data_IF_182227525896
#
_entry.id   IF_182227525896
#
_cell.length_a   1.000
_cell.length_b   1.000
_cell.length_c   1.000
_cell.angle_alpha   90.00
_cell.angle_beta   90.00
_cell.angle_gamma   90.00
#
_symmetry.space_group_name_H-M   'P 1'
#
loop_
_entity.id
_entity.type
_entity.pdbx_description
1 polymer ?
#
# COMPACT_ATOMS: atom_id res chain seq x y z
N UNK A 1 -5.06 22.87 -30.71
CA UNK A 1 -6.28 23.83 -30.40
C UNK A 1 -7.55 22.88 -30.41
N UNK A 2 -7.73 21.85 -31.55
CA UNK A 2 -8.75 20.89 -30.80
C UNK A 2 -8.69 19.83 -29.86
N UNK A 3 -7.90 19.28 -29.19
CA UNK A 3 -7.89 18.40 -28.20
C UNK A 3 -8.48 19.35 -26.89
N UNK A 4 -7.89 20.39 -26.68
CA UNK A 4 -8.02 21.36 -25.39
C UNK A 4 -9.94 21.60 -25.40
N UNK A 5 -10.31 21.88 -26.82
CA UNK A 5 -11.98 22.12 -27.18
C UNK A 5 -12.44 20.79 -26.95
N UNK A 6 -12.16 19.95 -26.85
CA UNK A 6 -12.46 18.29 -26.41
C UNK A 6 -12.74 17.84 -25.08
N UNK A 7 -11.65 18.64 -24.53
CA UNK A 7 -11.79 18.76 -23.08
C UNK A 7 -12.17 19.16 -21.80
N UNK A 8 -12.70 20.45 -23.25
CA UNK A 8 -13.65 21.59 -22.26
C UNK A 8 -15.45 21.40 -22.19
N UNK A 9 -15.21 20.59 -23.38
CA UNK A 9 -16.92 20.12 -23.45
C UNK A 9 -17.34 18.93 -22.53
N UNK A 10 -16.53 18.31 -21.94
CA UNK A 10 -16.82 16.70 -21.30
C UNK A 10 -17.31 17.33 -19.52
N UNK A 11 -16.48 18.38 -19.63
CA UNK A 11 -16.48 18.33 -18.02
C UNK A 11 -17.55 19.27 -17.39
N UNK A 12 -18.58 19.88 -18.10
CA UNK A 12 -20.15 20.05 -17.43
C UNK A 12 -21.27 19.32 -17.42
N UNK A 13 -21.36 18.21 -17.79
CA UNK A 13 -21.68 17.24 -17.64
C UNK A 13 -21.84 15.48 -17.44
N UNK A 14 -20.13 15.45 -17.46
CA UNK A 14 -19.85 14.25 -16.72
C UNK A 14 -19.38 14.02 -15.52
N UNK A 15 -20.29 12.90 -14.62
CA UNK A 15 -20.22 12.47 -13.15
C UNK A 15 -18.96 13.36 -12.11
N UNK A 16 -18.95 13.18 -11.25
CA UNK A 16 -17.54 13.95 -10.78
C UNK A 16 -17.42 13.04 -9.48
N UNK A 17 -16.69 12.31 -9.26
CA UNK A 17 -15.56 11.37 -8.01
C UNK A 17 -14.85 12.44 -7.69
N UNK A 18 -14.49 12.73 -6.20
CA UNK A 18 -13.87 13.21 -5.16
C UNK A 18 -12.68 11.86 -4.66
N UNK A 19 -11.23 11.72 -5.16
CA UNK A 19 -10.59 10.51 -4.03
C UNK A 19 -9.82 11.00 -3.33
N UNK A 20 -9.40 11.74 -2.09
CA UNK A 20 -8.95 11.81 -1.05
C UNK A 20 -7.89 10.79 -0.62
N UNK A 21 -6.60 10.63 -1.24
CA UNK A 21 -5.47 9.67 -1.06
C UNK A 21 -4.37 10.42 -0.56
N UNK A 22 -3.86 11.40 -0.18
CA UNK A 22 -2.94 12.41 0.33
C UNK A 22 -2.29 11.65 1.83
N UNK A 23 -1.04 12.01 1.69
CA UNK A 23 -0.31 12.13 3.09
C UNK A 23 0.47 10.78 2.72
N UNK A 24 1.05 10.07 2.03
CA UNK A 24 1.66 8.79 1.86
C UNK A 24 1.92 8.19 0.65
N UNK A 25 2.79 7.45 0.01
CA UNK A 25 2.36 6.39 -1.64
C UNK A 25 1.76 5.70 -0.64
N UNK A 26 1.59 4.88 0.46
CA UNK A 26 -0.17 3.93 0.65
C UNK A 26 -1.11 4.22 0.60
N UNK A 27 -1.36 5.42 0.07
CA UNK A 27 -2.62 5.89 0.07
C UNK A 27 -2.75 6.41 -1.33
N UNK A 28 -1.71 7.30 -1.49
CA UNK A 28 -1.96 7.78 -2.99
C UNK A 28 -1.98 6.47 -3.85
N UNK A 29 -1.16 5.42 -4.26
CA UNK A 29 -1.26 5.06 -5.29
C UNK A 29 -2.07 3.70 -5.36
N UNK A 30 -3.04 3.27 -4.15
CA UNK A 30 -4.38 2.75 -3.76
C UNK A 30 -5.11 3.50 -4.83
N UNK A 31 -5.51 4.51 -4.45
CA UNK A 31 -6.16 5.44 -4.66
C UNK A 31 -5.96 5.98 -6.36
N UNK A 32 -5.07 6.58 -6.97
CA UNK A 32 -4.68 6.50 -8.48
C UNK A 32 -5.20 5.34 -9.23
N UNK A 33 -5.11 3.90 -8.64
CA UNK A 33 -5.56 2.77 -9.08
C UNK A 33 -7.24 2.74 -9.02
N UNK A 34 -7.68 3.11 -8.34
CA UNK A 34 -9.25 3.59 -8.41
C UNK A 34 -9.64 4.28 -9.53
N UNK A 35 -8.96 5.61 -9.70
CA UNK A 35 -9.17 6.49 -9.81
C UNK A 35 -8.82 6.56 -11.87
N UNK A 36 -8.05 5.66 -12.12
CA UNK A 36 -7.73 5.25 -13.62
C UNK A 36 -9.06 4.00 -13.84
N UNK A 37 -9.82 3.61 -12.96
CA UNK A 37 -11.03 2.61 -13.28
C UNK A 37 -12.26 3.41 -13.53
N UNK A 38 -12.19 4.87 -12.66
CA UNK A 38 -13.27 5.59 -12.54
C UNK A 38 -13.32 5.99 -13.97
N UNK A 39 -12.24 7.11 -14.06
CA UNK A 39 -11.74 7.86 -15.77
C UNK A 39 -11.89 7.05 -16.99
N UNK A 40 -11.79 5.63 -17.06
CA UNK A 40 -11.98 4.74 -18.20
C UNK A 40 -13.36 4.70 -18.21
N UNK A 41 -14.58 5.27 -17.10
CA UNK A 41 -16.27 4.56 -17.83
C UNK A 41 -16.52 6.43 -17.70
N UNK A 42 -15.55 6.89 -18.09
CA UNK A 42 -16.10 8.93 -18.77
C UNK A 42 -16.40 9.35 -17.58
N UNK A 43 -16.09 9.48 -16.55
CA UNK A 43 -16.94 9.69 -15.25
C UNK A 43 -15.11 11.11 -14.86
N UNK A 44 -15.25 12.15 -14.78
CA UNK A 44 -14.23 13.07 -13.85
C UNK A 44 -13.65 12.78 -13.03
N UNK A 45 -12.28 12.62 -11.94
CA UNK A 45 -11.78 12.68 -11.53
C UNK A 45 -10.90 13.71 -10.65
N UNK A 46 -11.23 14.17 -9.48
CA UNK A 46 -10.54 14.75 -8.74
C UNK A 46 -9.25 13.83 -7.46
N UNK A 47 -7.77 14.37 -7.75
CA UNK A 47 -7.00 13.82 -6.39
C UNK A 47 -7.05 14.54 -5.49
N UNK A 48 -7.67 14.54 -4.10
CA UNK A 48 -7.60 14.98 -3.43
C UNK A 48 -5.94 15.04 -2.42
N UNK A 49 -4.90 15.76 -2.54
CA UNK A 49 -3.42 15.50 -2.06
C UNK A 49 -3.35 16.21 -1.04
N UNK A 50 -2.03 15.60 -0.12
CA UNK A 50 -1.24 16.60 0.46
C UNK A 50 -0.10 17.66 -0.01
N UNK A 51 0.35 18.65 0.77
CA UNK A 51 1.88 19.22 0.33
C UNK A 51 2.53 18.76 0.17
N UNK A 52 2.67 17.55 1.40
CA UNK A 52 4.14 16.80 1.08
C UNK A 52 4.60 16.54 -0.34
N UNK A 53 6.13 16.80 -0.04
CA UNK A 53 6.77 16.83 -1.56
C UNK A 53 6.81 15.08 -1.93
N UNK A 54 6.50 14.00 -1.04
CA UNK A 54 6.50 12.59 -1.69
C UNK A 54 4.95 12.52 -2.49
N UNK A 55 3.53 13.01 -2.03
CA UNK A 55 2.57 12.88 -2.99
C UNK A 55 2.29 14.23 -4.31
N UNK A 56 3.18 15.35 -3.81
CA UNK A 56 3.64 16.35 -4.97
C UNK A 56 4.51 15.68 -6.13
N UNK A 57 5.61 14.97 -5.66
CA UNK A 57 6.68 14.03 -6.82
C UNK A 57 5.86 12.97 -7.56
N UNK A 58 4.81 12.21 -6.70
CA UNK A 58 3.80 10.97 -7.46
C UNK A 58 2.56 11.39 -8.30
N UNK A 59 2.07 12.48 -8.13
CA UNK A 59 1.38 13.14 -8.80
C UNK A 59 1.89 13.62 -10.31
N UNK A 60 3.06 14.39 -9.99
CA UNK A 60 3.23 14.73 -11.26
C UNK A 60 3.57 13.85 -12.67
N UNK A 61 3.00 12.98 -12.84
CA UNK A 61 3.07 11.41 -13.99
C UNK A 61 1.85 11.28 -14.44
N UNK A 62 0.89 12.19 -13.63
CA UNK A 62 -0.63 11.48 -13.45
C UNK A 62 -1.29 12.49 -14.49
N UNK A 63 -2.33 12.14 -15.56
CA UNK A 63 -2.56 12.57 -16.82
C UNK A 63 -3.96 12.46 -16.75
N UNK A 64 -4.97 12.87 -17.20
CA UNK A 64 -6.19 12.85 -17.42
C UNK A 64 -7.05 12.81 -16.23
N UNK A 65 -6.23 13.51 -15.24
CA UNK A 65 -7.09 13.59 -13.85
C UNK A 65 -6.87 15.11 -13.61
N UNK A 66 -7.64 15.56 -12.58
CA UNK A 66 -7.39 17.00 -12.01
C UNK A 66 -6.98 17.03 -10.31
N UNK A 67 -5.82 16.96 -10.06
CA UNK A 67 -4.82 17.25 -8.95
C UNK A 67 -5.19 18.60 -8.14
N UNK A 68 -5.66 18.26 -6.87
CA UNK A 68 -6.05 19.46 -5.70
C UNK A 68 -4.97 19.46 -4.77
N UNK A 69 -4.52 19.94 -4.32
CA UNK A 69 -3.69 20.24 -3.01
C UNK A 69 -4.38 20.87 -2.04
N UNK A 70 -5.24 19.88 -1.02
CA UNK A 70 -5.52 20.66 0.13
C UNK A 70 -4.88 20.51 1.24
N UNK A 71 -4.89 21.96 1.82
CA UNK A 71 -4.29 22.19 3.41
C UNK A 71 -4.38 20.88 4.19
N UNK A 72 -3.42 20.52 4.74
CA UNK A 72 -3.34 19.34 5.70
C UNK A 72 -2.45 19.35 6.79
N UNK A 73 -2.75 19.28 7.99
CA UNK A 73 -1.80 18.98 9.17
C UNK A 73 -2.40 17.57 9.82
N UNK A 74 -1.12 17.08 10.02
CA UNK A 74 -1.11 15.46 10.84
C UNK A 74 -1.50 15.97 12.61
N UNK A 75 -2.05 15.62 12.83
CA UNK A 75 -2.23 15.44 14.49
C UNK A 75 -0.69 15.06 14.94
N UNK A 76 0.01 15.96 15.36
CA UNK A 76 0.92 15.41 16.45
C UNK A 76 1.10 16.03 18.09
N UNK A 77 1.65 15.21 18.57
CA UNK A 77 1.17 15.61 20.75
C UNK A 77 1.58 17.03 20.74
N UNK A 78 0.78 17.59 21.18
CA UNK A 78 1.49 19.16 21.23
C UNK A 78 0.75 20.03 20.46
N UNK A 79 0.24 19.35 19.73
CA UNK A 79 0.40 20.25 18.31
C UNK A 79 -1.99 20.20 17.82
N UNK A 80 -2.28 20.28 18.58
CA UNK A 80 -4.10 20.01 18.56
C UNK A 80 -4.60 21.35 18.07
N UNK A 81 -3.87 22.70 18.68
CA UNK A 81 -4.62 23.62 18.16
C UNK A 81 -4.30 23.75 16.50
N UNK A 82 -3.12 23.36 16.09
CA UNK A 82 -2.41 24.09 14.68
C UNK A 82 -3.59 23.04 13.58
N UNK A 83 -3.43 20.88 14.44
CA UNK A 83 -4.76 20.08 13.71
C UNK A 83 -6.16 20.42 13.27
N UNK A 84 -6.44 21.20 14.72
CA UNK A 84 -7.83 21.99 14.40
C UNK A 84 -7.93 22.92 13.31
N UNK A 85 -6.82 23.52 12.94
CA UNK A 85 -7.10 25.23 12.35
C UNK A 85 -6.84 24.05 10.81
N UNK A 86 -6.00 23.40 10.52
CA UNK A 86 -5.60 22.77 9.64
C UNK A 86 -6.63 21.81 8.62
N UNK A 87 -7.19 21.02 9.85
CA UNK A 87 -8.85 20.62 9.57
C UNK A 87 -9.87 21.78 9.15
N UNK A 88 -9.79 22.67 9.88
CA UNK A 88 -11.27 23.75 9.65
C UNK A 88 -10.38 23.92 7.97
N UNK A 89 -9.30 24.44 7.53
CA UNK A 89 -8.91 25.21 6.48
C UNK A 89 -8.74 24.02 5.63
N UNK A 90 -8.26 22.98 5.45
CA UNK A 90 -8.93 21.73 4.73
C UNK A 90 -10.04 21.34 4.29
N UNK A 91 -11.36 21.56 5.24
CA UNK A 91 -13.08 21.19 5.06
C UNK A 91 -12.97 22.46 4.54
N UNK A 92 -12.79 23.57 4.92
CA UNK A 92 -13.32 25.10 4.16
C UNK A 92 -13.15 24.88 2.71
N UNK A 93 -12.00 24.70 2.36
CA UNK A 93 -11.25 24.28 1.30
C UNK A 93 -11.74 23.30 -0.17
N UNK A 94 -12.17 22.30 0.81
CA UNK A 94 -12.83 21.31 -0.06
C UNK A 94 -14.54 21.63 0.16
N UNK A 95 -14.89 22.22 0.61
CA UNK A 95 -16.23 22.69 0.97
C UNK A 95 -16.48 23.88 -0.45
N UNK A 96 -15.63 24.90 -0.72
CA UNK A 96 -15.50 25.31 -1.84
C UNK A 96 -15.01 24.83 -3.09
N UNK A 97 -14.37 24.07 -2.93
CA UNK A 97 -14.07 23.05 -4.51
C UNK A 97 -15.24 23.02 -4.62
N UNK A 98 -16.01 22.22 -3.63
CA UNK A 98 -17.27 21.02 -3.86
C UNK A 98 -18.64 22.16 -4.00
N UNK A 99 -18.43 22.92 -3.57
CA UNK A 99 -19.79 23.77 -4.17
C UNK A 99 -19.84 24.57 -5.41
N UNK A 100 -18.65 24.76 -5.86
CA UNK A 100 -18.70 25.18 -7.36
C UNK A 100 -18.63 23.88 -8.88
N UNK A 101 -18.30 22.48 -8.08
CA UNK A 101 -18.71 21.60 -8.69
C UNK A 101 -18.81 20.50 -7.47
N UNK A 102 -20.17 19.76 -7.43
CA UNK A 102 -20.79 19.29 -6.54
C UNK A 102 -19.89 17.64 -6.89
N UNK A 103 -19.28 16.73 -6.24
CA UNK A 103 -19.27 15.48 -6.31
C UNK A 103 -20.40 14.58 -6.35
N UNK A 104 -20.49 13.67 -7.04
CA UNK A 104 -21.69 12.67 -7.01
C UNK A 104 -21.02 12.05 -5.90
N UNK A 105 -19.98 11.45 -5.62
CA UNK A 105 -19.60 10.21 -5.08
C UNK A 105 -17.45 11.18 -4.39
N UNK A 106 -17.71 10.82 -3.01
CA UNK A 106 -16.24 10.56 -2.23
C UNK A 106 -15.76 9.72 -1.49
N UNK A 107 -14.13 9.21 -2.36
CA UNK A 107 -13.79 8.01 -1.37
C UNK A 107 -11.99 8.37 -0.94
N UNK A 108 -12.23 8.01 0.67
CA UNK A 108 -11.20 8.22 1.48
C UNK A 108 -10.47 7.02 1.35
N UNK A 109 -8.73 7.33 0.70
CA UNK A 109 -8.19 6.33 0.94
C UNK A 109 -7.31 6.06 2.23
N UNK A 110 -7.63 7.10 3.17
CA UNK A 110 -6.81 6.96 4.26
C UNK A 110 -5.92 8.12 5.08
N UNK A 111 -5.20 7.88 5.98
CA UNK A 111 -4.73 9.26 6.21
C UNK A 111 -5.32 10.51 7.08
N UNK A 112 -4.36 11.16 7.60
CA UNK A 112 -5.36 12.19 7.69
C UNK A 112 -5.99 13.60 7.08
N UNK A 113 -5.52 13.47 5.74
CA UNK A 113 -5.77 14.16 4.66
C UNK A 113 -7.38 13.96 4.39
N UNK A 114 -7.88 12.64 4.53
CA UNK A 114 -9.40 12.15 3.54
C UNK A 114 -9.98 13.08 4.97
N UNK A 115 -10.04 12.94 5.80
CA UNK A 115 -11.37 12.97 6.86
C UNK A 115 -12.06 14.50 6.41
N UNK A 116 -11.58 15.74 6.16
CA UNK A 116 -12.19 16.89 6.26
C UNK A 116 -13.11 16.98 4.66
N UNK A 117 -12.14 16.57 3.41
CA UNK A 117 -12.95 16.50 2.53
C UNK A 117 -14.44 15.26 2.24
N UNK A 118 -14.21 14.16 3.02
CA UNK A 118 -14.96 13.12 2.79
C UNK A 118 -16.11 13.87 3.84
N UNK A 119 -16.01 14.52 4.68
CA UNK A 119 -17.24 15.26 5.46
C UNK A 119 -17.62 16.71 4.63
N UNK A 120 -16.67 17.35 4.21
CA UNK A 120 -17.15 18.44 3.12
C UNK A 120 -18.34 17.57 1.59
N UNK A 121 -17.98 16.61 1.32
CA UNK A 121 -18.69 15.95 0.38
C UNK A 121 -20.12 15.47 0.72
N UNK A 122 -20.08 14.82 2.07
CA UNK A 122 -21.60 14.23 2.47
C UNK A 122 -21.75 15.13 3.13
N UNK A 123 -21.78 16.56 3.69
CA UNK A 123 -22.90 17.47 3.51
C UNK A 123 -23.44 18.37 2.58
N UNK A 124 -22.84 17.99 1.82
CA UNK A 124 -23.36 18.40 -0.04
C UNK A 124 -24.13 17.13 -0.63
N UNK A 125 -24.41 15.91 0.35
CA UNK A 125 -25.35 14.99 -0.33
C UNK A 125 -24.55 14.00 -1.41
N UNK A 126 -23.18 13.99 -1.55
CA UNK A 126 -22.26 12.84 -1.94
C UNK A 126 -22.48 11.68 -0.98
N UNK A 127 -22.71 10.21 -2.39
CA UNK A 127 -22.03 9.02 -1.74
C UNK A 127 -20.01 8.97 -1.11
N UNK A 128 -20.53 8.87 -0.13
CA UNK A 128 -19.21 9.02 0.55
C UNK A 128 -18.66 7.44 1.25
N UNK A 129 -17.37 6.89 0.67
CA UNK A 129 -16.74 5.60 1.01
C UNK A 129 -15.19 5.69 1.81
N UNK A 130 -14.73 4.83 1.98
CA UNK A 130 -13.39 4.73 2.89
C UNK A 130 -12.83 2.92 2.06
N UNK A 131 -11.47 3.05 2.08
CA UNK A 131 -10.76 2.37 1.87
C UNK A 131 -9.58 1.95 2.90
N UNK A 132 -9.56 1.07 3.80
CA UNK A 132 -8.37 0.47 5.02
C UNK A 132 -7.67 -0.56 4.06
N UNK A 133 -6.37 -0.25 4.04
CA UNK A 133 -5.30 -1.09 3.36
C UNK A 133 -4.86 -1.67 4.35
N UNK A 134 -4.70 -1.64 5.61
CA UNK A 134 -4.20 -2.23 7.10
C UNK A 134 -4.68 -2.88 7.99
N UNK A 135 -4.12 -3.94 8.32
CA UNK A 135 -4.99 -4.64 9.17
C UNK A 135 -5.52 -4.36 10.78
N UNK A 136 -4.44 -3.20 10.86
CA UNK A 136 -5.13 -2.29 12.12
C UNK A 136 -5.61 -0.84 11.65
N UNK A 137 -6.96 -0.28 11.52
CA UNK A 137 -7.37 0.96 10.73
C UNK A 137 -6.59 2.05 11.65
N UNK A 138 -6.29 3.01 10.59
CA UNK A 138 -5.96 4.29 11.11
C UNK A 138 -7.07 4.87 11.68
N UNK A 139 -6.39 6.17 12.67
CA UNK A 139 -7.57 6.75 13.77
C UNK A 139 -8.68 7.26 12.48
N UNK A 140 -8.14 8.24 11.51
CA UNK A 140 -9.12 8.98 10.39
C UNK A 140 -10.10 7.87 9.72
N UNK A 141 -9.86 6.58 9.48
CA UNK A 141 -10.56 5.51 9.03
C UNK A 141 -11.65 5.24 9.74
N UNK A 142 -10.74 4.84 10.83
CA UNK A 142 -12.07 4.31 12.35
C UNK A 142 -13.15 5.56 12.60
N UNK A 143 -12.89 6.55 12.64
CA UNK A 143 -13.69 8.00 12.50
C UNK A 143 -14.78 8.34 11.73
N UNK A 144 -14.09 7.58 10.30
CA UNK A 144 -14.99 7.91 8.87
C UNK A 144 -15.75 6.45 8.75
N UNK A 145 -15.45 5.55 9.83
CA UNK A 145 -16.31 4.21 9.31
C UNK A 145 -17.27 4.68 9.56
N UNK A 146 -18.00 5.44 10.83
CA UNK A 146 -18.98 5.76 11.57
C UNK A 146 -20.38 6.30 10.20
N UNK A 147 -19.38 7.38 9.39
CA UNK A 147 -20.20 8.31 8.87
C UNK A 147 -20.26 8.31 7.29
N UNK A 148 -19.12 7.36 6.67
CA UNK A 148 -19.44 6.58 5.20
C UNK A 148 -20.53 6.16 5.05
N UNK A 149 -20.98 5.68 3.65
CA UNK A 149 -22.11 5.16 3.13
C UNK A 149 -21.25 3.60 3.17
N UNK A 150 -20.21 3.37 2.85
CA UNK A 150 -19.63 1.98 2.74
C UNK A 150 -18.19 1.93 2.77
N UNK A 151 -17.89 0.97 3.68
CA UNK A 151 -16.30 0.35 3.63
C UNK A 151 -15.53 -0.31 2.78
N UNK A 152 -14.24 -0.20 2.33
CA UNK A 152 -13.64 -1.35 2.21
C UNK A 152 -12.25 -1.78 2.67
N UNK A 153 -12.16 -2.87 2.72
CA UNK A 153 -10.78 -3.36 3.45
C UNK A 153 -9.78 -4.40 2.81
N UNK A 154 -8.69 -3.95 2.82
CA UNK A 154 -7.55 -4.64 2.27
C UNK A 154 -7.56 -6.60 2.71
N UNK A 155 -7.53 -6.54 4.56
CA UNK A 155 -7.48 -7.48 4.78
C UNK A 155 -8.54 -7.62 5.70
N UNK A 156 -9.32 -8.84 5.46
CA UNK A 156 -10.60 -9.86 6.43
C UNK A 156 -10.58 -9.68 7.54
N UNK A 157 -9.36 -9.18 8.80
CA UNK A 157 -9.21 -8.91 9.84
C UNK A 157 -9.60 -7.61 10.44
N UNK A 158 -9.64 -6.23 9.27
CA UNK A 158 -10.08 -5.24 9.40
C UNK A 158 -11.63 -5.14 9.50
N UNK A 159 -12.52 -5.80 8.89
CA UNK A 159 -14.13 -5.71 8.81
C UNK A 159 -14.71 -5.53 10.27
N UNK A 160 -13.91 -6.29 11.43
CA UNK A 160 -14.40 -6.15 12.68
C UNK A 160 -14.01 -4.94 13.66
N UNK A 161 -13.14 -4.17 12.90
CA UNK A 161 -12.21 -3.24 13.31
C UNK A 161 -13.35 -1.88 12.81
N UNK A 162 -13.90 -1.65 12.21
CA UNK A 162 -14.30 -0.67 11.71
C UNK A 162 -15.91 -0.58 12.27
N UNK A 163 -16.38 0.71 12.67
CA UNK A 163 -17.79 0.60 13.28
C UNK A 163 -18.56 0.88 11.93
N UNK A 164 -18.73 0.21 10.69
CA UNK A 164 -19.90 0.37 9.47
C UNK A 164 -20.39 -0.62 9.38
N UNK A 165 -21.27 -0.74 9.00
CA UNK A 165 -22.54 -2.00 8.61
C UNK A 165 -22.09 -2.52 7.35
N UNK A 166 -21.74 -1.61 6.29
CA UNK A 166 -21.93 -2.29 4.71
C UNK A 166 -19.76 -2.45 4.95
N UNK A 167 -19.52 -2.99 5.14
CA UNK A 167 -18.20 -3.39 5.03
C UNK A 167 -17.82 -4.31 3.74
N UNK A 168 -16.88 -3.94 2.96
CA UNK A 168 -16.61 -5.23 2.19
C UNK A 168 -14.98 -5.83 2.19
N UNK A 169 -14.89 -7.02 1.67
CA UNK A 169 -13.27 -7.15 2.04
C UNK A 169 -13.19 -7.44 0.29
N UNK A 170 -12.35 -6.20 -0.29
CA UNK A 170 -12.03 -6.35 -1.37
C UNK A 170 -10.50 -6.39 -1.87
N UNK A 171 -9.45 -6.32 -0.68
CA UNK A 171 -8.25 -5.91 -1.34
C UNK A 171 -7.67 -5.07 -1.17
N UNK A 172 -6.48 -4.87 -1.62
CA UNK A 172 -5.40 -3.15 -1.53
C UNK A 172 -5.33 -3.19 -3.13
N UNK A 173 -6.03 -1.56 -3.91
CA UNK A 173 -6.14 -1.91 -5.05
C UNK A 173 -4.25 -1.55 -5.39
N UNK A 174 -3.85 -2.59 -6.97
CA UNK A 174 -3.13 -2.35 -7.42
C UNK A 174 -2.85 -1.65 -8.50
N UNK A 175 -1.70 -0.84 -9.22
CA UNK A 175 -1.96 0.01 -10.59
C UNK A 175 -1.93 -1.26 -11.38
N UNK A 176 -2.56 -1.07 -12.88
CA UNK A 176 -1.94 -2.36 -13.97
C UNK A 176 -0.89 -2.53 -14.18
N UNK A 177 0.28 -1.56 -14.13
CA UNK A 177 1.61 -1.88 -14.28
C UNK A 177 2.31 -3.81 -13.48
N UNK A 178 1.76 -3.74 -12.10
CA UNK A 178 2.24 -4.63 -11.01
C UNK A 178 1.30 -6.12 -11.36
N UNK A 179 1.53 -6.62 -12.37
CA UNK A 179 1.66 -7.89 -13.41
C UNK A 179 2.25 -8.98 -13.86
N UNK A 180 1.77 -10.13 -13.49
CA UNK A 180 3.29 -10.74 -13.87
C UNK A 180 4.05 -10.77 -14.72
N UNK A 181 5.64 -10.91 -15.04
CA UNK A 181 6.53 -10.43 -15.93
C UNK A 181 7.68 -11.63 -16.16
N UNK A 182 8.27 -11.63 -17.28
CA UNK A 182 9.44 -12.01 -17.52
C UNK A 182 10.56 -11.65 -16.37
N UNK A 183 10.92 -12.64 -15.32
CA UNK A 183 11.74 -12.09 -14.74
C UNK A 183 13.12 -11.82 -15.39
N UNK A 184 14.00 -12.85 -16.42
CA UNK A 184 14.37 -12.25 -17.16
C UNK A 184 15.17 -10.77 -17.63
N UNK A 185 13.59 -10.77 -18.96
CA UNK A 185 13.67 -9.24 -19.48
C UNK A 185 13.80 -8.22 -18.67
N UNK A 186 13.07 -8.40 -16.90
CA UNK A 186 13.53 -7.76 -16.01
C UNK A 186 14.29 -6.81 -15.48
N UNK A 187 15.64 -8.57 -15.72
CA UNK A 187 16.75 -8.20 -15.12
C UNK A 187 17.35 -7.47 -16.27
N UNK A 188 17.44 -7.86 -17.44
CA UNK A 188 18.07 -7.23 -18.28
C UNK A 188 17.86 -5.61 -18.03
N UNK A 189 16.34 -5.52 -18.46
CA UNK A 189 16.12 -4.02 -18.63
C UNK A 189 16.90 -3.12 -17.29
N UNK A 190 16.86 -3.51 -16.28
CA UNK A 190 18.03 -3.24 -14.84
C UNK A 190 19.40 -3.51 -15.55
N UNK A 191 19.67 -3.59 -16.35
CA UNK A 191 21.35 -4.47 -16.21
C UNK A 191 21.95 -4.82 -15.36
N UNK A 192 21.12 -6.34 -15.14
CA UNK A 192 21.50 -7.52 -14.43
C UNK A 192 21.78 -8.81 -15.16
N UNK A 193 22.40 -9.38 -14.77
CA UNK A 193 22.34 -10.58 -15.78
C UNK A 193 21.31 -11.56 -15.32
N UNK A 194 20.05 -11.74 -17.13
CA UNK A 194 18.92 -12.58 -16.68
C UNK A 194 18.92 -13.36 -15.59
N UNK A 195 19.93 -14.63 -15.95
CA UNK A 195 19.72 -15.64 -15.51
C UNK A 195 20.16 -15.84 -14.24
N UNK A 196 20.63 -14.73 -13.47
CA UNK A 196 21.32 -14.56 -12.01
C UNK A 196 20.11 -14.23 -11.33
N UNK A 197 19.97 -14.98 -10.04
CA UNK A 197 19.09 -14.62 -8.73
C UNK A 197 19.12 -13.08 -8.79
N UNK A 198 17.93 -12.27 -8.33
CA UNK A 198 17.81 -11.21 -7.78
C UNK A 198 17.26 -10.68 -6.51
N UNK A 199 18.25 -10.35 -5.68
CA UNK A 199 17.43 -9.60 -4.35
C UNK A 199 17.79 -8.12 -4.35
N UNK A 200 15.80 -7.57 -4.40
CA UNK A 200 15.43 -6.54 -4.07
C UNK A 200 15.48 -6.08 -2.56
N UNK A 201 15.81 -5.20 -2.44
CA UNK A 201 15.87 -4.54 -1.35
C UNK A 201 15.00 -2.88 -1.34
N UNK A 202 13.57 -2.79 -0.69
CA UNK A 202 13.20 -2.07 -0.79
C UNK A 202 12.61 -1.26 0.97
N UNK A 203 12.98 -0.27 0.98
CA UNK A 203 12.46 0.18 2.67
C UNK A 203 11.55 1.33 2.39
N UNK A 204 10.31 1.55 1.21
CA UNK A 204 9.45 2.42 1.04
C UNK A 204 9.88 3.54 0.34
N UNK A 205 9.02 4.51 -0.01
CA UNK A 205 9.78 5.89 -0.56
C UNK A 205 11.22 6.93 -0.24
N UNK A 206 10.46 6.75 1.36
CA UNK A 206 11.76 7.23 2.07
C UNK A 206 12.88 6.47 2.71
N UNK A 207 13.12 5.27 1.72
CA UNK A 207 14.14 4.17 2.20
C UNK A 207 13.91 3.74 3.60
N UNK A 208 14.71 2.89 4.10
CA UNK A 208 15.05 2.52 5.88
C UNK A 208 16.46 2.07 6.04
N UNK A 209 17.07 3.15 6.39
CA UNK A 209 18.44 3.16 6.97
C UNK A 209 18.48 1.86 7.86
N UNK A 210 18.05 1.49 8.43
CA UNK A 210 17.69 0.25 9.43
C UNK A 210 17.49 -1.25 8.64
N UNK A 211 17.33 -1.67 7.75
CA UNK A 211 17.08 -1.94 6.27
C UNK A 211 18.45 -2.11 6.13
N UNK A 212 19.09 -0.99 5.69
CA UNK A 212 20.26 -0.92 4.86
C UNK A 212 21.16 -1.25 5.48
N UNK A 213 21.39 -0.93 6.84
CA UNK A 213 22.61 -1.64 7.81
C UNK A 213 22.23 -3.02 8.22
N UNK A 214 20.78 -3.28 8.31
CA UNK A 214 20.94 -5.06 8.24
C UNK A 214 21.35 -5.53 7.25
N UNK A 215 21.55 -5.07 6.16
CA UNK A 215 21.61 -6.04 4.90
C UNK A 215 23.24 -6.03 4.82
N UNK A 216 23.88 -4.18 4.96
CA UNK A 216 25.19 -4.62 5.16
C UNK A 216 25.95 -5.01 5.72
N UNK A 217 25.38 -5.67 6.98
CA UNK A 217 26.08 -6.27 7.99
C UNK A 217 26.21 -7.63 7.20
N UNK A 218 25.03 -8.47 7.05
CA UNK A 218 24.77 -9.48 6.42
C UNK A 218 25.53 -9.88 5.38
N UNK A 219 25.98 -8.76 4.13
CA UNK A 219 26.41 -8.66 3.11
C UNK A 219 27.96 -10.01 3.23
N UNK A 220 29.04 -9.46 4.26
CA UNK A 220 29.77 -10.53 4.29
C UNK A 220 29.27 -12.32 4.55
N UNK A 221 28.28 -12.49 5.33
CA UNK A 221 27.99 -13.67 4.81
C UNK A 221 27.52 -14.14 3.89
N UNK A 222 26.75 -13.41 3.45
CA UNK A 222 25.95 -13.46 1.93
C UNK A 222 26.80 -13.62 0.48
N UNK A 223 27.87 -12.99 0.66
CA UNK A 223 28.81 -13.10 -0.17
C UNK A 223 29.62 -14.38 -0.39
N UNK A 224 29.32 -15.12 1.05
CA UNK A 224 30.23 -16.69 1.08
C UNK A 224 29.23 -17.44 0.53
N UNK A 225 28.26 -17.42 0.82
CA UNK A 225 26.94 -18.38 0.65
C UNK A 225 26.32 -18.56 -0.59
N UNK A 226 26.60 -17.23 -1.33
CA UNK A 226 25.73 -17.37 -2.32
C UNK A 226 26.32 -16.35 -3.50
N UNK A 227 27.58 -16.25 -3.60
CA UNK A 227 28.59 -15.37 -4.34
C UNK A 227 28.06 -15.22 -5.96
N UNK A 228 27.05 -16.16 -6.43
CA UNK A 228 26.21 -15.83 -7.81
C UNK A 228 25.15 -15.14 -7.70
N UNK A 229 24.37 -14.57 -6.58
CA UNK A 229 23.48 -13.53 -6.53
C UNK A 229 23.78 -12.07 -7.12
N UNK A 230 22.86 -11.05 -7.47
CA UNK A 230 22.51 -9.73 -7.59
C UNK A 230 21.59 -8.96 -6.70
N UNK A 231 22.22 -7.62 -6.80
CA UNK A 231 21.28 -7.14 -6.04
C UNK A 231 21.00 -5.74 -6.30
N UNK A 232 19.71 -5.32 -6.20
CA UNK A 232 18.74 -4.19 -6.76
C UNK A 232 18.65 -3.52 -4.89
N UNK A 233 19.09 -2.84 -4.81
CA UNK A 233 19.28 -1.55 -3.87
C UNK A 233 18.59 -0.84 -3.96
N UNK A 234 17.24 -0.12 -2.88
CA UNK A 234 16.57 1.07 -3.03
C UNK A 234 16.93 1.56 -1.39
N UNK A 235 17.72 2.44 -1.35
CA UNK A 235 18.10 2.94 0.23
C UNK A 235 17.72 4.09 0.79
N UNK A 236 16.85 4.84 -0.32
CA UNK A 236 16.41 6.52 0.04
C UNK A 236 18.03 6.92 -0.18
N UNK A 237 17.72 8.51 0.01
CA UNK A 237 18.48 9.12 -0.10
C UNK A 237 19.57 9.30 0.52
N UNK A 238 19.71 9.07 2.08
CA UNK A 238 21.09 9.11 3.05
C UNK A 238 21.72 8.27 2.66
N UNK A 239 21.30 6.99 2.29
CA UNK A 239 22.74 5.99 2.44
C UNK A 239 23.52 5.14 1.27
N UNK A 240 22.44 5.89 0.29
CA UNK A 240 23.42 5.34 -1.39
C UNK A 240 24.51 4.75 -1.47
N UNK A 241 25.73 6.40 -0.91
CA UNK A 241 26.58 6.03 -1.36
C UNK A 241 27.69 4.64 -0.36
N UNK A 242 27.03 4.83 0.83
CA UNK A 242 27.30 3.55 1.92
C UNK A 242 27.41 2.44 1.27
N UNK A 243 25.96 2.40 0.88
CA UNK A 243 25.59 0.78 0.28
C UNK A 243 26.53 0.67 -0.93
N UNK A 244 26.53 1.37 -2.07
CA UNK A 244 27.39 1.30 -3.04
C UNK A 244 29.06 0.84 -2.78
N UNK A 245 29.62 1.64 -1.74
CA UNK A 245 31.10 1.49 -1.40
C UNK A 245 30.80 -0.50 -0.78
N UNK A 246 29.78 -0.29 -0.09
CA UNK A 246 30.14 -1.73 0.63
C UNK A 246 30.14 -2.70 -0.51
N UNK A 247 29.07 -2.86 -1.45
CA UNK A 247 28.94 -4.08 -2.59
C UNK A 247 30.26 -4.04 -3.31
N UNK A 248 30.89 -3.00 -3.48
CA UNK A 248 31.66 -2.74 -4.53
C UNK A 248 33.33 -3.19 -3.67
N UNK A 249 33.05 -3.44 -2.14
CA UNK A 249 34.13 -3.44 -1.52
C UNK A 249 34.35 -4.85 -0.89
N UNK A 250 32.75 -6.06 -1.31
CA UNK A 250 32.62 -7.25 -1.14
C UNK A 250 32.77 -7.94 -2.75
N UNK A 251 32.76 -6.82 -3.84
CA UNK A 251 33.02 -7.57 -5.19
C UNK A 251 31.74 -8.26 -5.81
N UNK A 252 30.67 -7.55 -4.80
CA UNK A 252 29.78 -7.77 -5.01
C UNK A 252 28.25 -6.97 -6.46
N UNK A 253 27.60 -8.06 -7.55
CA UNK A 253 26.86 -7.29 -8.39
C UNK A 253 25.89 -6.61 -7.61
N UNK A 254 25.69 -5.03 -7.68
CA UNK A 254 24.45 -4.44 -7.38
C UNK A 254 24.77 -2.97 -7.94
N UNK A 255 22.75 -3.25 -8.39
CA UNK A 255 22.54 -1.66 -8.91
C UNK A 255 22.32 -1.07 -7.88
N UNK A 256 22.36 -0.17 -6.99
CA UNK A 256 21.96 1.08 -5.86
C UNK A 256 21.18 2.39 -6.90
N UNK A 257 19.92 2.35 -6.18
CA UNK A 257 19.18 3.56 -6.35
C UNK A 257 19.02 4.50 -4.88
N UNK A 258 18.72 5.62 -4.61
CA UNK A 258 17.97 6.38 -3.47
C UNK A 258 16.83 6.14 -4.09
N UNK A 259 16.30 6.02 -4.49
CA UNK A 259 14.66 5.86 -5.29
C UNK A 259 14.05 5.14 -6.57
N UNK A 260 13.43 4.69 -7.23
CA UNK A 260 13.08 4.10 -8.53
C UNK A 260 11.71 4.04 -8.86
N UNK A 261 11.36 4.92 -10.09
CA UNK A 261 9.86 5.13 -10.10
C UNK A 261 9.38 3.67 -10.44
N UNK A 262 9.99 2.68 -11.23
CA UNK A 262 9.51 1.47 -12.42
C UNK A 262 9.54 0.36 -11.34
N UNK A 263 9.08 0.35 -10.37
CA UNK A 263 8.84 -0.72 -9.14
C UNK A 263 8.47 -2.31 -9.52
N UNK A 264 7.47 -1.73 -10.37
CA UNK A 264 6.84 -2.96 -11.43
C UNK A 264 8.01 -3.73 -11.93
N UNK A 265 9.21 -3.13 -12.55
CA UNK A 265 10.45 -3.37 -13.48
C UNK A 265 10.79 -4.65 -12.25
N UNK A 266 11.08 -3.63 -11.49
CA UNK A 266 12.71 -3.69 -10.20
C UNK A 266 11.96 -5.12 -9.10
N UNK A 267 10.36 -5.44 -9.28
CA UNK A 267 9.79 -6.35 -8.41
C UNK A 267 9.58 -7.76 -9.75
N UNK A 268 9.42 -7.33 -11.02
CA UNK A 268 9.64 -8.79 -12.00
C UNK A 268 10.70 -8.55 -12.00
N UNK A 269 12.02 -8.07 -11.58
CA UNK A 269 13.42 -9.01 -12.10
C UNK A 269 13.59 -9.58 -10.59
N UNK A 270 12.86 -9.50 -9.22
CA UNK A 270 13.43 -10.14 -8.31
C UNK A 270 13.23 -11.65 -8.07
N UNK A 271 14.42 -12.51 -7.59
CA UNK A 271 13.14 -13.86 -6.99
C UNK A 271 13.12 -13.83 -5.86
N UNK A 272 13.27 -13.10 -4.69
CA UNK A 272 13.17 -12.52 -3.36
C UNK A 272 13.13 -11.03 -3.01
N UNK A 273 12.55 -10.55 -2.20
CA UNK A 273 12.66 -9.58 -1.46
C UNK A 273 13.07 -8.96 -0.29
N UNK A 274 13.58 -8.51 0.26
CA UNK A 274 13.79 -7.39 1.79
C UNK A 274 12.62 -6.24 1.63
N UNK A 275 11.70 -6.14 2.75
CA UNK A 275 10.70 -5.20 2.22
C UNK A 275 10.26 -4.39 4.22
N UNK A 276 10.18 -3.26 3.82
CA UNK A 276 9.09 -3.28 4.87
C UNK A 276 7.43 -3.64 4.88
N UNK A 277 6.57 -4.22 5.60
CA UNK A 277 5.52 -4.44 5.81
C UNK A 277 4.41 -3.23 5.46
N UNK A 278 4.08 -1.92 4.53
CA UNK A 278 3.52 -1.34 4.15
C UNK A 278 2.19 -1.93 3.13
N UNK A 279 1.01 -1.65 3.42
CA UNK A 279 0.13 -2.45 2.47
C UNK A 279 0.03 -2.27 1.31
N UNK A 280 0.38 -1.32 0.66
CA UNK A 280 0.72 -1.03 -0.73
C UNK A 280 1.61 -2.60 -1.16
N UNK A 281 2.74 -1.97 -0.42
CA UNK A 281 3.69 -3.27 -1.07
C UNK A 281 3.66 -4.40 -0.70
N UNK A 282 2.61 -5.15 0.25
CA UNK A 282 2.16 -5.97 -0.04
C UNK A 282 1.45 -6.38 -0.74
N UNK A 283 0.52 -5.67 -1.05
CA UNK A 283 -0.33 -5.83 -2.16
C UNK A 283 0.88 -6.27 -3.71
N UNK A 284 2.08 -5.12 -4.08
CA UNK A 284 2.65 -4.95 -4.71
C UNK A 284 3.41 -6.38 -4.98
N UNK A 285 3.85 -6.88 -3.64
CA UNK A 285 4.79 -8.36 -3.87
C UNK A 285 3.38 -9.41 -4.05
N UNK A 286 2.39 -9.59 -3.41
CA UNK A 286 1.10 -9.99 -3.71
C UNK A 286 1.15 -10.20 -5.61
N UNK A 287 1.26 -9.50 -6.08
CA UNK A 287 0.78 -9.17 -7.71
C UNK A 287 1.49 -9.77 -8.31
N UNK A 288 3.36 -9.50 -8.44
CA UNK A 288 3.96 -10.21 -9.02
C UNK A 288 4.50 -11.68 -8.15
N UNK A 289 4.08 -12.13 -7.32
CA UNK A 289 4.34 -13.12 -6.41
C UNK A 289 6.09 -13.82 -5.84
N UNK A 290 6.06 -11.71 -5.59
CA UNK A 290 7.35 -12.26 -5.01
C UNK A 290 7.71 -12.41 -3.42
N UNK A 291 8.40 -13.57 -3.24
CA UNK A 291 8.29 -14.17 -1.76
C UNK A 291 9.51 -13.06 -1.07
N UNK A 292 9.09 -12.44 0.16
CA UNK A 292 9.81 -11.74 0.97
C UNK A 292 10.41 -11.84 2.29
N UNK A 293 11.02 -11.42 3.05
CA UNK A 293 11.13 -11.44 4.15
C UNK A 293 10.92 -9.50 4.73
N UNK A 294 9.81 -9.61 5.60
CA UNK A 294 9.15 -8.45 5.87
C UNK A 294 9.97 -8.23 6.96
N UNK A 295 10.38 -6.68 7.22
CA UNK A 295 11.54 -6.42 8.11
C UNK A 295 9.69 -5.01 8.74
N UNK A 296 9.12 -5.27 9.85
CA UNK A 296 8.24 -4.13 10.15
C UNK A 296 8.92 -3.16 10.60
N UNK A 297 8.56 -1.73 10.52
CA UNK A 297 9.02 -0.62 10.84
C UNK A 297 8.05 -0.35 12.63
N UNK A 298 9.41 -0.58 12.95
CA UNK A 298 9.04 -0.64 14.78
C UNK A 298 8.13 0.72 15.34
N UNK A 299 8.24 1.43 14.49
CA UNK A 299 7.29 3.12 15.21
C UNK A 299 6.17 3.43 14.17
N UNK A 300 6.04 2.03 13.67
CA UNK A 300 4.59 2.35 12.77
C UNK A 300 3.10 2.26 13.70
N UNK A 301 2.58 3.40 13.43
CA UNK A 301 1.68 3.79 14.27
C UNK A 301 0.61 2.44 14.61
N UNK A 302 0.13 2.34 15.86
CA UNK A 302 -0.37 1.48 16.14
C UNK A 302 -0.13 -0.22 15.88
N UNK A 303 1.26 0.02 15.12
CA UNK A 303 1.89 -1.09 15.07
C UNK A 303 1.52 -2.17 13.68
N UNK A 304 0.91 -1.48 13.00
CA UNK A 304 0.25 -1.53 11.92
C UNK A 304 1.11 -2.43 10.83
N UNK A 305 2.19 -2.66 10.65
CA UNK A 305 3.15 -3.22 9.46
C UNK A 305 3.67 -4.50 10.06
N UNK A 306 3.57 -4.41 11.49
CA UNK A 306 3.66 -5.83 12.09
C UNK A 306 2.52 -6.67 11.95
N UNK A 307 1.17 -6.38 12.00
CA UNK A 307 0.60 -6.76 12.14
C UNK A 307 -0.01 -7.38 10.40
N UNK A 308 -0.08 -6.19 9.60
CA UNK A 308 0.70 -6.82 8.31
C UNK A 308 1.43 -7.84 7.65
N UNK A 309 2.47 -7.65 7.98
CA UNK A 309 3.23 -8.70 8.05
C UNK A 309 2.93 -10.12 8.67
N UNK A 310 2.50 -10.16 9.95
CA UNK A 310 2.62 -11.22 10.45
C UNK A 310 1.07 -11.85 9.95
N UNK A 311 0.26 -11.02 9.49
CA UNK A 311 -0.67 -11.94 8.67
C UNK A 311 -0.61 -12.66 7.37
N UNK A 312 0.87 -12.11 6.71
CA UNK A 312 0.82 -12.60 5.45
C UNK A 312 1.95 -13.93 5.63
N UNK A 313 2.50 -13.85 7.10
CA UNK A 313 3.25 -14.88 7.30
C UNK A 313 2.67 -16.09 8.22
N UNK A 314 1.65 -16.29 9.00
CA UNK A 314 0.37 -16.85 9.06
C UNK A 314 -0.24 -17.62 7.78
N UNK A 315 -0.01 -17.22 6.80
CA UNK A 315 -0.88 -17.61 5.92
C UNK A 315 -0.14 -18.44 4.58
N UNK A 316 1.75 -18.08 5.25
CA UNK A 316 2.80 -18.82 4.56
C UNK A 316 3.12 -18.14 3.05
N UNK A 317 2.26 -16.73 3.26
CA UNK A 317 3.23 -16.11 2.14
C UNK A 317 3.91 -14.84 2.13
N UNK A 318 4.82 -15.32 3.36
CA UNK A 318 5.96 -14.00 3.74
C UNK A 318 6.91 -14.63 4.98
N UNK A 319 8.17 -14.40 4.80
CA UNK A 319 9.12 -14.35 6.76
C UNK A 319 8.94 -13.53 7.23
N UNK A 320 8.61 -13.05 8.22
CA UNK A 320 8.78 -12.07 9.10
C UNK A 320 10.08 -11.96 10.04
N UNK A 321 10.62 -11.37 9.79
CA UNK A 321 11.94 -10.47 10.61
C UNK A 321 11.79 -9.55 11.56
N UNK A 322 11.66 -9.83 12.95
CA UNK A 322 11.56 -8.34 13.64
C UNK A 322 13.07 -7.45 14.08
N UNK A 323 12.79 -6.20 13.28
CA UNK A 323 14.17 -5.52 13.56
C UNK A 323 14.83 -5.57 14.66
N UNK A 324 14.37 -5.73 15.82
CA UNK A 324 14.63 -5.20 17.37
C UNK A 324 15.52 -6.20 17.53
N UNK A 325 15.10 -7.79 17.00
CA UNK A 325 15.77 -9.05 17.58
C UNK A 325 16.67 -9.52 16.17
N UNK A 326 16.38 -9.38 15.34
CA UNK A 326 16.96 -9.92 14.26
C UNK A 326 18.84 -9.88 13.67
N UNK A 327 19.33 -10.77 13.80
CA UNK A 327 20.76 -10.94 13.37
C UNK A 327 20.88 -10.80 12.35
N UNK A 328 22.37 -10.54 11.62
CA UNK A 328 22.65 -11.00 10.18
C UNK A 328 22.70 -12.31 9.86
N UNK A 329 23.17 -13.36 10.76
CA UNK A 329 22.86 -14.78 10.42
C UNK A 329 21.36 -15.28 9.74
N UNK A 330 20.40 -14.59 10.71
CA UNK A 330 18.94 -14.96 10.64
C UNK A 330 18.81 -14.69 9.22
N UNK A 331 18.79 -13.09 9.16
CA UNK A 331 18.16 -12.58 7.54
C UNK A 331 19.07 -13.42 6.79
N UNK A 332 19.93 -13.36 6.57
CA UNK A 332 20.62 -14.72 5.62
C UNK A 332 20.43 -15.94 5.45
N UNK A 333 20.09 -16.41 6.68
CA UNK A 333 19.54 -17.58 7.00
C UNK A 333 17.73 -17.87 5.83
N UNK A 334 17.42 -17.02 6.12
CA UNK A 334 15.85 -16.55 5.44
C UNK A 334 15.74 -16.36 3.67
N UNK A 335 16.72 -15.69 3.53
CA UNK A 335 17.22 -15.14 2.05
C UNK A 335 17.62 -16.27 1.58
N UNK A 336 18.53 -17.03 1.72
CA UNK A 336 18.94 -18.39 1.57
C UNK A 336 17.67 -19.36 1.06
N UNK A 337 16.91 -19.59 2.47
CA UNK A 337 15.60 -20.48 1.92
C UNK A 337 14.60 -20.05 0.85
N UNK A 338 14.66 -18.60 0.66
CA UNK A 338 14.14 -18.12 -0.70
C UNK A 338 14.38 -18.31 -1.60
N UNK A 339 15.91 -18.12 -1.81
CA UNK A 339 16.48 -17.90 -3.32
C UNK A 339 16.94 -19.50 -3.59
N UNK A 340 17.42 -20.34 -2.63
CA UNK A 340 17.55 -21.68 -3.04
C UNK A 340 17.17 -22.91 -2.85
N UNK A 341 15.84 -23.01 -2.19
CA UNK A 341 14.87 -23.86 -1.98
C UNK A 341 13.94 -23.26 -2.41
N UNK A 342 14.06 -23.96 -3.79
CA UNK A 342 12.65 -23.79 -5.33
C UNK A 342 11.44 -24.19 -4.76
N UNK A 343 11.53 -25.39 -3.90
CA UNK A 343 10.04 -25.75 -3.27
C UNK A 343 9.61 -24.83 -2.55
N UNK A 344 10.01 -24.41 -1.56
CA UNK A 344 9.33 -23.32 -0.14
C UNK A 344 9.38 -21.90 -1.13
N UNK A 345 9.97 -21.38 -2.05
CA UNK A 345 9.86 -20.73 -3.06
C UNK A 345 8.77 -20.49 -3.30
N UNK A 346 8.33 -21.53 -4.04
CA UNK A 346 6.86 -22.17 -4.99
C UNK A 346 5.68 -21.96 -4.21
N UNK A 347 6.21 -22.76 -2.79
CA UNK A 347 4.71 -22.55 -1.57
C UNK A 347 4.49 -21.09 -1.65
N UNK A 348 5.21 -20.26 -1.45
CA UNK A 348 5.29 -19.13 -0.90
C UNK A 348 4.80 -17.99 -1.90
N UNK A 349 4.98 -18.46 -3.55
CA UNK A 349 4.37 -17.84 -4.20
C UNK A 349 3.23 -18.14 -4.51
N UNK A 350 2.83 -20.01 -4.71
CA UNK A 350 1.48 -20.04 -4.30
C UNK A 350 0.09 -19.17 -3.50
N UNK A 351 0.96 -18.89 -2.04
CA UNK A 351 0.27 -18.19 -0.78
C UNK A 351 -0.29 -16.71 -1.50
N UNK A 352 1.17 -16.13 -2.25
CA UNK A 352 1.06 -14.98 -2.25
C UNK A 352 -0.08 -14.62 -3.28
N UNK A 353 -0.24 -15.48 -4.18
CA UNK A 353 -1.71 -15.66 -5.25
C UNK A 353 -2.78 -15.54 -4.93
N UNK A 354 -2.99 -16.35 -3.66
CA UNK A 354 -4.05 -16.24 -2.52
C UNK A 354 -4.41 -14.49 -2.32
N UNK A 355 -3.49 -14.15 -2.14
CA UNK A 355 -3.48 -12.81 -1.60
C UNK A 355 -3.51 -11.41 -2.40
N UNK A 356 -3.23 -11.92 -3.77
CA UNK A 356 -3.64 -11.51 -5.10
C UNK A 356 -5.10 -10.86 -5.11
N UNK A 357 -5.53 -9.60 -5.10
CA UNK A 357 -6.77 -9.30 -5.54
C UNK A 357 -6.65 -8.36 -6.93
N UNK A 358 -6.19 -9.17 -7.96
CA UNK A 358 -6.30 -8.05 -9.07
C UNK A 358 -7.45 -7.03 -9.64
N UNK A 359 -8.51 -7.78 -9.16
CA UNK A 359 -9.82 -6.69 -9.62
C UNK A 359 -10.27 -5.83 -8.56
N UNK A 360 -9.32 -5.93 -7.68
CA UNK A 360 -10.03 -4.63 -6.32
C UNK A 360 -9.99 -3.19 -6.38
N UNK A 361 -9.64 -2.40 -7.71
CA UNK A 361 -9.48 -1.07 -7.63
C UNK A 361 -10.89 -1.60 -8.91
N UNK A 362 -11.16 -1.86 -9.98
CA UNK A 362 -12.13 -2.09 -10.66
C UNK A 362 -13.91 -2.57 -9.74
N UNK A 363 -13.46 -3.12 -9.27
CA UNK A 363 -14.67 -3.54 -7.67
C UNK A 363 -15.24 -2.47 -7.22
N UNK A 364 -14.27 -1.28 -6.54
CA UNK A 364 -14.49 -0.08 -5.87
C UNK A 364 -14.86 0.69 -6.64
N UNK A 365 -14.28 0.67 -7.87
CA UNK A 365 -14.69 1.89 -8.99
C UNK A 365 -16.39 1.31 -9.57
N UNK A 366 -16.58 0.09 -9.70
CA UNK A 366 -17.45 0.03 -9.95
C UNK A 366 -19.08 0.11 -8.99
N UNK A 367 -18.39 -0.16 -7.67
CA UNK A 367 -19.72 0.08 -6.28
C UNK A 367 -19.68 1.06 -6.37
N UNK A 368 -18.56 2.45 -6.51
CA UNK A 368 -18.72 3.53 -6.66
C UNK A 368 -19.84 4.23 -7.53
N UNK A 369 -19.07 3.87 -8.64
CA UNK A 369 -20.08 4.50 -10.11
C UNK A 369 -21.59 3.94 -10.04
N UNK A 370 -21.83 2.40 -9.00
CA UNK A 370 -23.22 1.82 -8.65
C UNK A 370 -24.19 2.98 -8.10
N UNK A 371 -23.29 3.44 -7.37
CA UNK A 371 -24.23 3.69 -5.67
C UNK A 371 -24.33 5.62 -6.24
N UNK A 372 -24.31 6.18 -7.40
CA UNK A 372 -24.84 7.11 -8.24
C UNK A 372 -25.23 7.30 -9.29
N UNK A 373 -25.85 6.20 -9.43
CA UNK A 373 -26.66 5.70 -10.89
C UNK A 373 -26.02 5.30 -12.27
N UNK A 374 -24.72 5.52 -12.25
CA UNK A 374 -23.88 4.65 -13.06
C UNK A 374 -24.20 3.29 -13.76
N UNK A 375 -24.71 2.99 -14.54
CA UNK A 375 -24.85 1.21 -15.02
C UNK A 375 -23.47 0.97 -15.39
N UNK A 376 -22.80 -0.02 -14.96
CA UNK A 376 -22.09 -1.39 -15.88
C UNK A 376 -22.48 -0.98 -17.18
N UNK A 377 -21.59 -0.45 -18.55
CA UNK A 377 -21.86 -1.15 -19.50
C UNK A 377 -21.44 -2.34 -19.19
N UNK A 378 -21.82 -3.18 -19.97
CA UNK A 378 -21.02 -4.75 -20.16
C UNK A 378 -20.21 -5.00 -20.78
N UNK A 379 -19.59 -5.82 -20.26
CA UNK A 379 -18.14 -5.91 -20.60
C UNK A 379 -17.89 -6.19 -22.10
N UNK A 380 -17.80 -5.59 -22.85
CA UNK A 380 -17.18 -6.34 -24.15
C UNK A 380 -16.68 -7.82 -24.02
N UNK A 381 -16.83 -8.49 -24.05
CA UNK A 381 -16.59 -10.11 -23.93
C UNK A 381 -15.27 -10.10 -25.03
N UNK A 382 -14.13 -9.53 -25.37
CA UNK A 382 -13.42 -9.60 -25.98
C UNK A 382 -12.30 -10.35 -25.03
N UNK A 383 -12.16 -11.42 -24.94
CA UNK A 383 -10.70 -12.49 -24.79
C UNK A 383 -9.75 -12.83 -23.83
N UNK A 384 -10.33 -12.81 -22.70
CA UNK A 384 -9.27 -12.68 -21.60
C UNK A 384 -9.12 -14.36 -21.22
N UNK A 385 -8.17 -14.44 -21.60
CA UNK A 385 -7.80 -16.07 -21.09
C UNK A 385 -7.32 -16.83 -19.83
N UNK A 386 -7.88 -15.66 -19.04
CA UNK A 386 -7.46 -16.01 -17.31
C UNK A 386 -8.78 -16.43 -16.58
N UNK A 387 -9.94 -16.76 -17.31
CA UNK A 387 -11.36 -16.86 -16.75
C UNK A 387 -11.27 -17.92 -16.34
N UNK A 388 -10.40 -19.08 -15.53
CA UNK A 388 -10.25 -19.99 -14.66
C UNK A 388 -10.89 -19.75 -13.39
N UNK A 389 -12.21 -20.54 -13.12
CA UNK A 389 -12.60 -20.94 -11.59
C UNK A 389 -12.69 -19.86 -10.44
N UNK A 390 -13.61 -19.24 -10.45
CA UNK A 390 -14.41 -18.31 -8.91
C UNK A 390 -14.73 -19.39 -8.22
N UNK A 391 -13.51 -20.23 -7.21
CA UNK A 391 -13.72 -20.74 -6.51
C UNK A 391 -14.19 -19.91 -5.20
N UNK A 392 -15.08 -20.16 -4.38
CA UNK A 392 -15.56 -19.03 -2.93
C UNK A 392 -14.30 -19.12 -2.09
N UNK A 393 -13.95 -18.38 -1.84
CA UNK A 393 -12.21 -18.35 -0.71
C UNK A 393 -13.08 -18.88 0.34
N UNK A 394 -12.10 -19.98 0.93
CA UNK A 394 -12.52 -20.46 2.05
C UNK A 394 -12.53 -19.58 3.25
N UNK A 395 -13.35 -19.67 4.30
CA UNK A 395 -13.46 -18.96 5.16
C UNK A 395 -12.27 -19.24 6.00
N UNK A 396 -11.09 -18.54 6.42
CA UNK A 396 -10.20 -19.10 7.47
C UNK A 396 -10.86 -19.02 9.11
N UNK A 397 -11.20 -20.08 9.42
CA UNK A 397 -11.72 -20.50 10.15
C UNK A 397 -10.35 -20.12 11.36
N UNK A 398 -10.19 -18.44 11.98
CA UNK A 398 -9.96 -18.87 13.44
C UNK A 398 -10.82 -18.71 13.90
N UNK A 399 -10.44 -20.04 14.84
CA UNK A 399 -10.94 -20.49 15.63
C UNK A 399 -10.15 -19.28 16.92
N UNK A 400 -11.01 -18.53 17.36
CA UNK A 400 -10.89 -17.62 18.62
C UNK A 400 -10.85 -18.72 19.99
N UNK A 401 -9.78 -19.03 20.30
CA UNK A 401 -10.07 -19.90 21.40
C UNK A 401 -10.46 -18.75 22.46
N UNK A 402 -11.82 -18.70 22.77
CA UNK A 402 -12.31 -18.26 24.46
C UNK A 402 -11.13 -17.82 25.21
N UNK A 403 -10.32 -17.14 25.80
CA UNK A 403 -9.74 -16.73 26.86
C UNK A 403 -10.57 -16.72 28.17
N UNK A 404 -10.92 -17.51 28.96
CA UNK A 404 -11.52 -17.45 29.99
C UNK A 404 -11.45 -16.21 31.09
N UNK A 405 -12.38 -15.58 31.75
CA UNK A 405 -11.98 -14.58 32.54
C UNK A 405 -11.12 -14.94 33.19
N UNK A 406 -10.41 -13.75 33.24
CA UNK A 406 -9.12 -13.78 34.51
C UNK A 406 -9.66 -12.68 35.33
N UNK A 407 -10.05 -12.60 36.07
CA UNK A 407 -10.76 -12.10 37.25
C UNK A 407 -9.46 -10.95 37.70
N UNK A 408 -9.35 -9.85 37.57
CA UNK A 408 -8.46 -9.01 38.51
C UNK A 408 -8.47 -8.87 39.83
N UNK A 409 -8.11 -9.63 40.81
CA UNK A 409 -7.81 -9.07 42.13
C UNK A 409 -6.62 -8.33 42.65
N UNK A 410 -7.66 -7.10 43.30
CA UNK A 410 -6.56 -6.09 43.62
C UNK A 410 -5.59 -6.73 44.66
N UNK A 411 -4.72 -6.73 44.61
CA UNK A 411 -3.75 -6.52 45.66
C UNK A 411 -3.01 -5.22 45.74
N UNK A 412 -3.31 -5.12 47.35
CA UNK A 412 -3.14 -3.97 48.24
C UNK A 412 -1.68 -3.54 48.50
N UNK A 413 -1.69 -1.93 48.78
CA UNK A 413 -0.69 -0.93 48.99
C UNK A 413 0.99 -1.90 50.61
N UNK A 414 1.77 -1.97 49.72
CA UNK A 414 2.89 -1.60 51.16
C UNK A 414 3.36 -0.24 51.00
N UNK A 415 3.58 0.66 51.77
CA UNK A 415 4.29 1.58 51.87
C UNK A 415 5.78 0.69 52.71
N UNK A 416 6.88 1.27 52.37
CA UNK A 416 8.20 1.29 53.87
C UNK A 416 9.30 2.11 52.80
N UNK A 417 9.61 3.29 53.03
CA UNK A 417 10.75 3.56 54.13
C UNK A 417 12.27 2.64 54.17
N UNK A 418 12.71 3.45 53.43
CA UNK A 418 14.11 3.91 53.27
C UNK A 418 15.04 4.61 52.70
#
# INVERSE_FOLDING_TARGET
>A
MLIKAFMDSRTATSPFVAIACGGTGGHLFPGLAVAERIVERACAVALLVSPKEVDQQAVKTVEGMEIVTLPAVGLQRGSEMAFVRGFSRSYRAAKTLFKSRPPCAALAMGGFTSAPPILAAKTLGAQTFLHESNTIPGRANRWLSWVVNRAFVGFPSTRHRLNNRNVTIIGTPVRRQFRLRNAGACRAALGLDAARPVLLVMGGSQGASAINQMVIQSLPLLAKLAPGWQWFHLTGPGDAQKVRQTYAALKLTAVVHPFFAQMELALGAATAAISRAGASSLAELSALRVPAVLVPYPSARGNHQFHNARALEESGAARLLEQKTATPGDLARLLVELVENTPARQTIQNALARWHRPRAAELIADMVLKAIGIKEDAPDDAGNPDSESGEPVPAFGLEVASAGDVRLEAAETVRLEA
#
